data_IF_400444987622
#
_entry.id   IF_400444987622
#
_cell.length_a   1.000
_cell.length_b   1.000
_cell.length_c   1.000
_cell.angle_alpha   90.00
_cell.angle_beta   90.00
_cell.angle_gamma   90.00
#
_symmetry.space_group_name_H-M   'P 1'
#
loop_
_entity.id
_entity.type
_entity.pdbx_description
1 polymer ?
#
# COMPACT_ATOMS: atom_id res chain seq x y z
N UNK A 1 36.81 26.10 -24.71
CA UNK A 1 36.67 26.00 -23.24
C UNK A 1 35.15 26.64 -22.28
N UNK A 2 34.64 25.21 -21.89
CA UNK A 2 33.55 25.46 -21.48
C UNK A 2 33.52 24.03 -20.65
N UNK A 3 33.58 24.43 -19.36
CA UNK A 3 33.70 23.22 -18.34
C UNK A 3 32.69 22.24 -17.80
N UNK A 4 33.07 20.90 -17.72
CA UNK A 4 32.64 19.92 -16.87
C UNK A 4 32.44 20.07 -15.95
N UNK A 5 31.24 20.30 -14.70
CA UNK A 5 30.64 19.99 -13.29
C UNK A 5 29.67 20.09 -12.94
N UNK A 6 28.82 19.53 -12.83
CA UNK A 6 28.89 18.47 -11.51
C UNK A 6 28.00 17.43 -12.11
N UNK A 7 27.92 16.22 -11.86
CA UNK A 7 27.04 15.19 -11.38
C UNK A 7 26.18 15.41 -9.97
N UNK A 8 25.31 14.80 -10.02
CA UNK A 8 24.34 14.40 -8.83
C UNK A 8 23.19 15.11 -8.32
N UNK A 9 22.18 14.08 -8.81
CA UNK A 9 21.28 13.39 -7.69
C UNK A 9 20.51 12.62 -8.80
N UNK A 10 20.88 10.92 -8.58
CA UNK A 10 19.38 10.05 -8.78
C UNK A 10 18.39 10.36 -9.40
N UNK A 11 18.65 9.83 -10.74
CA UNK A 11 18.19 9.02 -11.66
C UNK A 11 17.29 8.21 -10.75
N UNK A 12 16.60 8.41 -9.74
CA UNK A 12 15.85 7.06 -8.90
C UNK A 12 15.64 6.05 -10.06
N UNK A 13 16.40 5.24 -10.51
CA UNK A 13 15.95 3.72 -10.60
C UNK A 13 15.16 2.96 -9.92
N UNK A 14 13.75 3.30 -10.47
CA UNK A 14 12.65 2.39 -10.29
C UNK A 14 13.46 0.87 -10.71
N UNK A 15 14.73 0.26 -10.21
CA UNK A 15 15.04 -1.10 -10.89
C UNK A 15 13.79 -1.46 -10.62
N UNK A 16 12.77 -1.84 -11.61
CA UNK A 16 11.90 -3.07 -12.00
C UNK A 16 12.82 -4.70 -11.93
N UNK A 17 13.35 -4.98 -10.73
CA UNK A 17 13.36 -5.76 -10.36
C UNK A 17 13.00 -6.93 -10.64
N UNK A 18 12.44 -7.43 -11.72
CA UNK A 18 11.76 -8.78 -12.69
C UNK A 18 12.02 -10.01 -11.78
N UNK A 19 10.87 -10.30 -11.03
CA UNK A 19 11.09 -11.27 -10.09
C UNK A 19 10.09 -12.57 -11.09
N UNK A 20 10.45 -13.82 -11.40
CA UNK A 20 9.79 -14.36 -12.60
C UNK A 20 9.09 -14.63 -12.51
N UNK A 21 8.03 -13.55 -13.68
CA UNK A 21 6.84 -14.10 -14.02
C UNK A 21 5.52 -15.16 -12.84
N UNK A 22 6.17 -14.80 -11.66
CA UNK A 22 5.04 -15.25 -10.41
C UNK A 22 4.94 -14.21 -9.56
N UNK A 23 4.84 -13.07 -9.77
CA UNK A 23 5.05 -11.69 -8.90
C UNK A 23 3.07 -11.48 -9.33
N UNK A 24 2.94 -11.95 -7.96
CA UNK A 24 1.56 -12.82 -7.55
C UNK A 24 0.66 -11.55 -7.92
N UNK A 25 -0.32 -11.84 -9.19
CA UNK A 25 -1.62 -10.91 -9.52
C UNK A 25 -2.61 -10.64 -8.25
N UNK A 26 -2.13 -10.70 -7.24
CA UNK A 26 -3.04 -10.52 -6.14
C UNK A 26 -4.26 -9.35 -6.74
N UNK A 27 -3.78 -8.22 -7.09
CA UNK A 27 -4.07 -7.31 -7.36
C UNK A 27 -5.51 -7.51 -8.11
N UNK A 28 -4.97 -8.24 -9.02
CA UNK A 28 -6.15 -8.53 -9.95
C UNK A 28 -6.97 -9.77 -9.44
N UNK A 29 -6.47 -10.45 -8.36
CA UNK A 29 -7.60 -11.75 -7.86
C UNK A 29 -8.27 -11.08 -7.03
N UNK A 30 -8.13 -9.90 -6.19
CA UNK A 30 -8.65 -9.47 -4.96
C UNK A 30 -9.98 -8.42 -5.69
N UNK A 31 -9.68 -7.65 -6.81
CA UNK A 31 -10.64 -6.93 -7.30
C UNK A 31 -11.73 -7.86 -8.26
N UNK A 32 -11.31 -9.13 -8.55
CA UNK A 32 -12.08 -9.82 -9.47
C UNK A 32 -12.86 -11.39 -8.21
N UNK A 33 -12.26 -11.28 -7.64
CA UNK A 33 -12.84 -12.12 -6.44
C UNK A 33 -14.16 -11.74 -5.98
N UNK A 34 -15.45 -12.97 -6.15
CA UNK A 34 -16.87 -13.16 -5.62
C UNK A 34 -17.00 -13.24 -4.26
N UNK A 35 -16.74 -12.23 -3.29
CA UNK A 35 -16.55 -12.51 -2.10
C UNK A 35 -17.99 -11.82 -1.46
N UNK A 36 -18.63 -10.85 -2.26
CA UNK A 36 -19.87 -10.09 -1.48
C UNK A 36 -20.82 -11.42 -2.02
N UNK A 37 -21.07 -12.16 -2.65
CA UNK A 37 -21.98 -13.54 -2.81
C UNK A 37 -22.13 -14.19 -1.68
N UNK A 38 -21.20 -14.45 -0.18
CA UNK A 38 -21.04 -14.63 0.77
C UNK A 38 -20.78 -13.91 2.00
N UNK A 39 -20.10 -12.87 1.67
CA UNK A 39 -19.41 -12.06 2.41
C UNK A 39 -20.28 -10.45 2.57
N UNK A 40 -20.25 -10.04 3.37
CA UNK A 40 -20.64 -8.30 3.37
C UNK A 40 -19.41 -7.61 4.07
N UNK A 41 -19.27 -6.46 3.79
CA UNK A 41 -18.30 -5.79 4.41
C UNK A 41 -19.16 -5.40 5.43
N UNK A 42 -17.73 -4.75 6.78
CA UNK A 42 -18.45 -4.81 7.77
C UNK A 42 -18.02 -3.56 8.18
N UNK A 43 -18.54 -2.78 9.53
CA UNK A 43 -18.09 -1.52 9.78
C UNK A 43 -17.12 -1.32 10.17
N UNK A 44 -16.40 -0.26 9.85
CA UNK A 44 -15.28 0.09 10.25
C UNK A 44 -15.97 1.41 11.75
N UNK A 45 -15.29 0.81 12.75
CA UNK A 45 -15.77 1.34 14.37
C UNK A 45 -14.66 2.32 15.27
N UNK A 46 -14.96 3.35 14.90
CA UNK A 46 -14.31 4.28 16.37
C UNK A 46 -13.94 3.50 17.57
N UNK A 47 -12.76 3.59 17.59
CA UNK A 47 -12.31 3.28 19.63
C UNK A 47 -11.79 4.03 20.28
N UNK A 48 -13.06 4.82 20.98
CA UNK A 48 -12.78 6.01 21.76
C UNK A 48 -11.64 6.07 22.94
N UNK A 49 -11.81 5.13 23.71
CA UNK A 49 -10.96 4.08 24.36
C UNK A 49 -9.23 4.36 23.97
N UNK A 50 -9.10 3.50 23.32
CA UNK A 50 -8.09 3.48 22.40
C UNK A 50 -7.49 4.61 21.60
N UNK A 51 -8.28 5.47 21.32
CA UNK A 51 -8.08 6.57 20.69
C UNK A 51 -6.96 7.91 21.72
N UNK A 52 -8.02 7.80 22.87
CA UNK A 52 -7.67 8.70 23.56
C UNK A 52 -6.44 8.10 24.02
N UNK A 53 -5.99 7.43 24.32
CA UNK A 53 -4.77 6.93 25.46
C UNK A 53 -3.83 6.91 24.63
N UNK A 54 -4.05 6.47 23.12
CA UNK A 54 -2.71 6.74 22.28
C UNK A 54 -2.61 8.36 21.35
N UNK A 55 -3.62 9.03 21.41
CA UNK A 55 -3.85 10.40 20.96
C UNK A 55 -3.67 10.06 19.20
N UNK A 56 -4.17 8.86 18.84
CA UNK A 56 -4.53 8.59 17.80
C UNK A 56 -5.55 8.24 17.44
N UNK A 57 -6.07 8.80 15.66
CA UNK A 57 -7.75 7.86 15.62
C UNK A 57 -7.42 6.38 15.41
N UNK A 58 -7.90 5.62 16.09
CA UNK A 58 -7.64 4.35 16.06
C UNK A 58 -9.23 3.70 15.41
N UNK A 59 -9.27 3.20 14.48
CA UNK A 59 -10.82 2.50 14.12
C UNK A 59 -10.32 0.62 13.90
N UNK A 60 -11.58 0.16 14.13
CA UNK A 60 -11.31 -1.05 14.53
C UNK A 60 -12.43 -1.95 13.16
N UNK A 61 -11.44 -2.66 12.50
CA UNK A 61 -12.55 -3.58 11.31
C UNK A 61 -13.12 -4.76 12.38
N UNK A 62 -14.38 -4.76 12.13
CA UNK A 62 -14.89 -5.65 12.72
C UNK A 62 -14.88 -7.08 12.20
#
# INVERSE_FOLDING_TARGET
MQVQSSRTAAEAETCAETLPAQQTDYLRLILTARVYDAARETELERAPNLSTRLRNTVLLKR
#
